data_IF_951457132164
#
_entry.id   IF_951457132164
#
_cell.length_a   1.000
_cell.length_b   1.000
_cell.length_c   1.000
_cell.angle_alpha   90.00
_cell.angle_beta   90.00
_cell.angle_gamma   90.00
#
_symmetry.space_group_name_H-M   'P 1'
#
loop_
_entity.id
_entity.type
_entity.pdbx_description
1 polymer ?
#
# COMPACT_ATOMS: atom_id res chain seq x y z
N UNK A 1 60.20 -63.52 41.18
CA UNK A 1 60.02 -63.73 40.16
C UNK A 1 58.85 -61.96 40.34
N UNK A 2 59.04 -61.63 39.37
CA UNK A 2 59.07 -59.58 39.97
C UNK A 2 57.87 -59.47 38.03
N UNK A 3 56.50 -59.61 38.12
CA UNK A 3 55.40 -59.59 36.47
C UNK A 3 55.25 -57.75 36.83
N UNK A 4 55.73 -57.30 35.29
CA UNK A 4 55.46 -56.38 34.81
C UNK A 4 54.59 -56.38 34.31
N UNK A 5 53.41 -55.60 34.72
CA UNK A 5 52.33 -55.06 34.11
C UNK A 5 52.58 -53.57 33.25
N UNK A 6 52.76 -53.46 31.91
CA UNK A 6 52.74 -52.92 30.89
C UNK A 6 51.68 -52.18 31.22
N UNK A 7 51.26 -50.10 31.34
CA UNK A 7 49.91 -49.90 30.66
C UNK A 7 50.08 -49.08 29.46
N UNK A 8 49.37 -49.19 28.63
CA UNK A 8 49.29 -49.33 27.07
C UNK A 8 48.52 -47.95 27.46
N UNK A 9 48.63 -46.40 27.49
CA UNK A 9 48.49 -45.23 27.37
C UNK A 9 47.54 -45.60 25.92
N UNK A 10 46.24 -45.08 25.51
CA UNK A 10 45.64 -45.26 24.55
C UNK A 10 45.06 -43.24 24.42
N UNK A 11 46.12 -42.84 23.94
CA UNK A 11 45.83 -41.36 23.18
C UNK A 11 44.70 -40.90 22.70
N UNK A 12 43.16 -40.71 23.32
CA UNK A 12 42.38 -39.93 22.26
C UNK A 12 42.82 -38.68 22.11
N UNK A 13 42.80 -38.63 20.73
CA UNK A 13 42.39 -37.55 20.07
C UNK A 13 41.13 -36.86 19.92
N UNK A 14 41.05 -36.04 20.66
CA UNK A 14 39.82 -34.78 20.53
C UNK A 14 40.26 -34.14 19.38
N UNK A 15 39.28 -34.71 18.44
CA UNK A 15 39.23 -33.73 16.83
C UNK A 15 38.23 -32.58 17.12
N UNK A 16 38.71 -31.53 17.69
CA UNK A 16 38.21 -30.12 17.96
C UNK A 16 37.06 -29.65 16.36
N UNK A 17 36.24 -30.06 15.99
CA UNK A 17 35.94 -29.94 14.76
C UNK A 17 35.00 -28.37 14.58
N UNK A 18 35.80 -27.03 14.56
CA UNK A 18 35.38 -25.81 14.69
C UNK A 18 34.17 -26.01 13.42
N UNK A 19 32.74 -25.62 13.45
CA UNK A 19 31.97 -25.24 12.85
C UNK A 19 31.78 -24.34 12.52
N UNK A 20 32.40 -23.76 11.29
CA UNK A 20 32.08 -22.23 10.54
C UNK A 20 30.85 -22.10 10.34
N UNK A 21 29.63 -21.17 11.20
CA UNK A 21 28.41 -20.95 11.10
C UNK A 21 28.86 -19.62 10.44
N UNK A 22 28.83 -19.31 8.73
CA UNK A 22 28.95 -18.19 7.85
C UNK A 22 26.99 -17.48 8.24
N UNK A 23 27.03 -16.34 9.07
CA UNK A 23 26.12 -16.03 8.72
C UNK A 23 25.96 -15.03 7.59
N UNK A 24 25.06 -15.58 6.90
CA UNK A 24 24.55 -14.54 5.91
C UNK A 24 23.91 -13.39 5.53
N UNK A 25 24.63 -12.27 5.93
CA UNK A 25 23.27 -11.35 6.41
C UNK A 25 23.25 -10.85 4.94
N UNK A 26 21.74 -11.23 4.51
CA UNK A 26 20.87 -10.47 3.72
C UNK A 26 20.56 -9.32 3.99
N UNK A 27 21.36 -8.47 2.83
CA UNK A 27 20.94 -7.01 2.76
C UNK A 27 19.58 -6.93 2.42
N UNK A 28 18.85 -6.37 3.39
CA UNK A 28 17.32 -5.71 3.05
C UNK A 28 18.05 -3.97 2.62
N UNK A 29 17.53 -4.55 0.93
CA UNK A 29 17.18 -3.18 0.56
C UNK A 29 16.34 -2.54 0.71
N UNK A 30 16.38 -0.97 0.80
CA UNK A 30 15.81 0.08 1.14
C UNK A 30 14.52 0.01 -0.08
N UNK A 31 13.12 -0.69 0.91
CA UNK A 31 12.28 -0.75 -0.78
C UNK A 31 11.67 0.75 -0.78
N UNK A 32 12.04 1.76 -2.22
CA UNK A 32 12.08 2.92 -2.14
C UNK A 32 10.31 2.78 -2.41
N UNK A 33 9.91 3.41 -1.83
CA UNK A 33 8.27 3.50 -1.67
C UNK A 33 7.98 4.30 -3.09
N UNK A 34 6.91 3.63 -3.18
CA UNK A 34 6.43 4.90 -4.59
C UNK A 34 5.77 6.04 -4.38
N UNK A 35 6.64 6.96 -5.31
CA UNK A 35 5.86 8.56 -5.28
C UNK A 35 4.34 8.40 -6.00
N UNK A 36 3.26 9.02 -5.30
CA UNK A 36 2.17 9.07 -5.88
C UNK A 36 1.89 10.49 -6.17
N UNK A 37 3.40 11.57 -6.46
CA UNK A 37 2.90 12.87 -6.60
C UNK A 37 2.36 13.43 -7.99
N UNK A 38 1.58 13.96 -8.26
CA UNK A 38 1.71 14.38 -9.77
C UNK A 38 0.61 14.70 -10.09
N UNK A 39 0.10 14.83 -11.51
CA UNK A 39 -1.31 14.97 -12.23
C UNK A 39 -1.79 14.35 -12.99
N UNK A 40 -2.84 13.43 -12.62
CA UNK A 40 -3.26 12.07 -12.98
C UNK A 40 -4.50 12.34 -13.30
N UNK A 41 -5.00 12.01 -14.64
CA UNK A 41 -6.41 11.62 -15.66
C UNK A 41 -6.92 10.91 -15.49
N UNK A 42 -7.85 10.30 -15.36
CA UNK A 42 -8.70 8.79 -15.72
C UNK A 42 -8.41 8.81 -16.72
N UNK A 43 -8.63 7.53 -17.33
CA UNK A 43 -8.59 6.85 -18.32
C UNK A 43 -9.98 5.93 -18.29
N UNK A 44 -11.12 6.76 -19.07
CA UNK A 44 -12.02 6.29 -18.59
C UNK A 44 -12.94 4.82 -19.37
N UNK A 45 -12.06 4.50 -20.83
CA UNK A 45 -12.07 3.02 -21.32
C UNK A 45 -11.70 2.20 -21.01
N UNK A 46 -10.35 2.64 -20.01
CA UNK A 46 -9.35 1.28 -19.30
C UNK A 46 -10.51 0.43 -17.96
N UNK A 47 -11.64 1.60 -17.13
CA UNK A 47 -12.28 1.63 -16.19
C UNK A 47 -12.78 0.43 -16.50
N UNK A 48 -12.86 0.05 -15.28
CA UNK A 48 -14.24 -1.46 -14.72
C UNK A 48 -15.45 -0.78 -13.38
N UNK A 49 -16.20 -0.42 -13.59
CA UNK A 49 -17.22 -0.46 -15.60
C UNK A 49 -16.90 1.20 -15.87
N UNK A 50 -17.38 0.87 -17.47
CA UNK A 50 -16.70 2.31 -17.57
C UNK A 50 -17.30 3.40 -17.21
N UNK A 51 -15.88 4.48 -17.43
CA UNK A 51 -16.96 5.81 -16.62
C UNK A 51 -17.01 6.56 -17.76
N UNK A 52 -17.70 7.56 -17.79
CA UNK A 52 -17.82 8.73 -18.42
C UNK A 52 -17.48 10.23 -17.46
N UNK A 53 -17.37 11.31 -17.78
CA UNK A 53 -17.02 12.87 -17.09
C UNK A 53 -15.41 12.83 -17.06
N UNK A 54 -14.68 14.23 -16.96
CA UNK A 54 -13.37 13.88 -16.67
C UNK A 54 -12.63 14.00 -15.54
N UNK A 55 -12.29 13.12 -15.19
CA UNK A 55 -11.65 13.01 -13.19
C UNK A 55 -10.42 13.42 -13.59
N UNK A 56 -9.70 14.82 -12.76
CA UNK A 56 -8.48 14.40 -12.56
C UNK A 56 -8.24 14.77 -11.07
N UNK A 57 -7.10 14.33 -11.06
CA UNK A 57 -6.42 13.90 -9.48
C UNK A 57 -4.98 14.93 -9.34
N UNK A 58 -4.73 15.74 -8.51
CA UNK A 58 -3.87 16.54 -8.06
C UNK A 58 -3.16 15.97 -6.71
N UNK A 59 -1.78 15.22 -6.90
CA UNK A 59 -1.42 14.19 -5.70
C UNK A 59 -0.38 15.20 -4.91
N UNK A 60 -0.63 15.61 -3.64
CA UNK A 60 1.10 15.49 -3.37
C UNK A 60 1.44 14.65 -1.82
N UNK A 61 2.52 13.77 -2.41
CA UNK A 61 2.82 13.16 -1.59
C UNK A 61 3.96 12.77 -0.88
N UNK A 62 4.26 13.53 0.55
CA UNK A 62 5.34 13.77 1.17
C UNK A 62 5.71 12.56 2.00
N UNK A 63 5.42 11.59 2.25
CA UNK A 63 5.20 10.15 3.23
C UNK A 63 5.42 10.96 4.62
N UNK A 64 4.81 10.53 5.30
CA UNK A 64 3.60 10.17 5.84
C UNK A 64 2.30 11.12 5.11
N UNK A 65 2.67 12.49 4.86
CA UNK A 65 1.50 13.26 4.65
C UNK A 65 1.23 12.72 2.87
N UNK A 66 -0.52 13.06 2.74
CA UNK A 66 -1.06 12.68 1.35
C UNK A 66 -2.15 13.33 1.30
N UNK A 67 -2.01 14.56 0.20
CA UNK A 67 -2.94 15.35 0.00
C UNK A 67 -3.51 14.69 -1.71
N UNK A 68 -4.91 15.13 -1.82
CA UNK A 68 -5.55 14.36 -2.87
C UNK A 68 -6.39 15.75 -3.22
N UNK A 69 -6.11 16.35 -4.40
CA UNK A 69 -7.52 16.93 -4.89
C UNK A 69 -8.21 16.37 -6.20
N UNK A 70 -9.41 16.37 -5.91
CA UNK A 70 -9.82 15.91 -6.79
C UNK A 70 -11.01 16.74 -7.65
N UNK A 71 -10.93 17.01 -8.96
CA UNK A 71 -11.73 17.27 -10.01
C UNK A 71 -12.46 17.25 -10.64
N UNK A 72 -13.78 16.69 -11.12
CA UNK A 72 -14.64 16.23 -12.17
C UNK A 72 -15.31 17.07 -12.64
N UNK A 73 -15.21 17.00 -14.36
CA UNK A 73 -15.79 17.81 -14.64
C UNK A 73 -16.51 17.02 -16.00
N UNK A 74 -17.93 17.48 -16.73
CA UNK A 74 -18.61 16.79 -17.49
C UNK A 74 -18.72 18.32 -18.55
N UNK A 75 -18.00 18.24 -19.67
CA UNK A 75 -17.41 18.86 -20.50
C UNK A 75 -17.16 20.08 -19.84
N UNK A 76 -17.63 21.38 -19.95
CA UNK A 76 -17.07 22.36 -19.43
C UNK A 76 -17.05 22.83 -18.10
N UNK A 77 -18.18 22.45 -17.28
CA UNK A 77 -18.45 22.56 -16.34
C UNK A 77 -18.14 21.37 -15.39
N UNK A 78 -17.48 22.03 -13.90
CA UNK A 78 -16.87 21.54 -13.07
C UNK A 78 -18.06 20.88 -11.87
N UNK A 79 -18.29 19.49 -11.92
CA UNK A 79 -19.26 19.28 -10.95
C UNK A 79 -18.93 18.94 -9.40
N UNK A 80 -17.69 18.48 -9.66
CA UNK A 80 -17.15 17.98 -7.87
C UNK A 80 -15.96 18.99 -8.10
N UNK A 81 -15.60 19.37 -6.76
CA UNK A 81 -14.08 20.38 -6.61
C UNK A 81 -13.85 19.28 -4.88
N UNK A 82 -13.14 18.50 -4.31
CA UNK A 82 -12.93 18.22 -3.01
C UNK A 82 -11.70 17.96 -3.05
N UNK A 83 -10.69 18.55 -1.62
CA UNK A 83 -9.63 18.18 -1.23
C UNK A 83 -9.72 17.19 -0.07
N UNK A 84 -8.89 16.41 0.16
CA UNK A 84 -8.78 14.91 1.06
C UNK A 84 -7.72 14.99 1.47
N UNK A 85 -7.45 14.93 2.84
CA UNK A 85 -6.23 14.72 3.44
C UNK A 85 -5.90 14.24 4.78
N UNK A 86 -4.73 12.97 3.84
CA UNK A 86 -4.34 11.46 4.76
C UNK A 86 -3.13 11.56 5.17
N UNK A 87 -2.92 10.59 6.67
CA UNK A 87 -1.47 10.12 6.53
C UNK A 87 -1.30 8.64 6.28
N UNK A 88 -0.15 8.10 5.55
CA UNK A 88 -0.16 7.11 5.75
C UNK A 88 0.21 5.58 6.65
N UNK A 89 0.20 6.33 7.94
CA UNK A 89 0.28 5.67 8.81
C UNK A 89 -0.44 5.38 9.63
N UNK A 90 -1.72 5.48 9.07
CA UNK A 90 -2.78 4.23 9.48
C UNK A 90 -3.87 5.52 10.90
N UNK A 91 -3.38 6.25 10.64
CA UNK A 91 -4.56 7.67 11.65
C UNK A 91 -5.73 7.54 10.59
N UNK A 92 -6.53 7.70 11.34
CA UNK A 92 -8.08 7.67 10.76
C UNK A 92 -8.12 9.29 10.11
N UNK A 93 -8.40 9.82 9.40
CA UNK A 93 -8.83 11.00 8.74
C UNK A 93 -10.61 10.78 8.73
N UNK A 94 -11.02 12.21 8.93
CA UNK A 94 -12.37 11.94 8.98
C UNK A 94 -12.42 13.30 8.25
N UNK A 95 -13.94 12.99 6.73
CA UNK A 95 -14.38 13.82 6.45
C UNK A 95 -15.41 13.83 5.87
N UNK A 96 -16.20 14.72 5.17
CA UNK A 96 -18.16 14.98 5.46
C UNK A 96 -17.93 14.98 3.54
N UNK A 97 -18.67 14.14 3.26
CA UNK A 97 -19.17 14.17 1.79
C UNK A 97 -20.50 15.36 1.27
N UNK A 98 -20.30 15.62 0.29
CA UNK A 98 -21.40 16.47 -0.53
C UNK A 98 -22.74 16.23 0.41
N UNK A 99 -22.96 15.09 -0.01
CA UNK A 99 -24.66 14.87 1.02
C UNK A 99 -24.62 14.65 2.14
N UNK A 100 -23.69 15.18 2.65
CA UNK A 100 -23.70 15.02 4.22
C UNK A 100 -23.14 13.98 5.25
N UNK A 101 -23.01 12.81 4.40
CA UNK A 101 -22.26 11.43 4.89
C UNK A 101 -20.84 11.63 5.37
N UNK A 102 -20.71 10.98 6.51
CA UNK A 102 -19.41 11.05 7.25
C UNK A 102 -18.62 9.97 6.57
N UNK A 103 -17.26 10.30 6.49
CA UNK A 103 -16.13 8.69 5.57
C UNK A 103 -15.24 9.29 6.64
N UNK A 104 -14.86 7.86 7.26
CA UNK A 104 -13.77 7.91 7.88
C UNK A 104 -12.35 6.64 7.23
N UNK A 105 -11.22 7.32 6.77
CA UNK A 105 -10.38 6.87 6.13
C UNK A 105 -9.23 6.63 6.99
N UNK A 106 -8.66 5.35 6.66
CA UNK A 106 -6.98 5.18 7.40
C UNK A 106 -6.43 4.68 6.31
N UNK A 107 -5.33 4.80 5.97
CA UNK A 107 -4.39 4.52 4.54
C UNK A 107 -3.25 3.98 5.40
N UNK A 108 -2.63 2.99 4.94
CA UNK A 108 -1.73 1.97 4.85
C UNK A 108 -0.82 1.75 4.16
N UNK A 109 0.53 1.80 3.95
CA UNK A 109 1.14 0.97 2.98
C UNK A 109 0.82 -0.67 3.12
N UNK A 110 1.20 -1.24 1.73
CA UNK A 110 1.10 -2.94 1.61
C UNK A 110 1.97 -3.32 0.48
N UNK A 111 3.10 -3.58 1.06
CA UNK A 111 4.05 -3.88 -0.32
C UNK A 111 4.49 -2.12 -0.72
N UNK A 112 4.33 -2.07 -1.86
CA UNK A 112 4.36 -0.94 -3.26
C UNK A 112 3.33 -0.42 -3.02
N UNK A 113 1.74 -0.73 -2.51
CA UNK A 113 0.77 -0.12 -2.88
C UNK A 113 0.29 1.09 -1.29
N UNK A 114 -0.59 1.77 -1.49
CA UNK A 114 -1.67 2.51 -0.57
C UNK A 114 -2.76 1.44 -0.72
N UNK A 115 -3.13 1.09 0.96
CA UNK A 115 -4.14 0.69 0.93
C UNK A 115 -5.13 1.27 2.02
N UNK A 116 -6.59 1.72 2.10
CA UNK A 116 -7.18 2.76 2.06
C UNK A 116 -8.48 2.15 2.56
N UNK A 117 -8.33 1.94 4.25
CA UNK A 117 -9.34 1.31 5.00
C UNK A 117 -10.69 2.50 4.58
N UNK A 118 -11.85 2.52 4.32
CA UNK A 118 -13.10 3.23 4.58
C UNK A 118 -14.26 2.91 5.33
N UNK A 119 -14.86 3.48 6.15
CA UNK A 119 -16.53 3.36 6.39
C UNK A 119 -17.10 4.66 6.00
N UNK A 120 -18.14 4.75 5.55
CA UNK A 120 -19.30 5.72 5.08
C UNK A 120 -20.32 5.26 5.77
N UNK A 121 -20.22 6.10 6.78
CA UNK A 121 -21.56 6.54 7.66
C UNK A 121 -23.02 7.37 7.08
N UNK A 122 -23.49 6.53 6.01
CA UNK A 122 -24.71 7.07 5.67
C UNK A 122 -26.12 6.95 6.32
N UNK A 123 -27.20 7.23 6.67
CA UNK A 123 -28.44 7.15 6.79
C UNK A 123 -28.84 6.03 8.05
N UNK A 124 -27.39 6.34 9.08
CA UNK A 124 -27.34 5.03 10.63
C UNK A 124 -26.71 3.94 9.96
N UNK A 125 -26.37 3.54 8.50
CA UNK A 125 -25.68 2.28 8.24
C UNK A 125 -24.22 2.73 7.83
N UNK A 126 -23.48 2.01 8.82
CA UNK A 126 -21.99 1.87 8.10
C UNK A 126 -21.88 0.61 7.23
N UNK A 127 -21.21 1.33 5.90
CA UNK A 127 -20.44 0.68 5.11
C UNK A 127 -19.12 0.87 5.26
N UNK A 128 -18.55 -0.48 4.53
CA UNK A 128 -17.00 -0.83 4.83
C UNK A 128 -16.50 -0.82 3.37
N UNK A 129 -15.88 -0.46 3.14
CA UNK A 129 -14.64 -0.85 1.62
C UNK A 129 -13.37 -0.59 1.55
N UNK A 130 -12.67 -1.13 1.15
CA UNK A 130 -11.66 -1.12 1.04
C UNK A 130 -10.68 -0.48 -0.47
N UNK A 131 -10.28 0.35 -0.72
CA UNK A 131 -9.06 1.07 -1.62
C UNK A 131 -7.89 0.42 -2.09
N UNK A 132 -7.45 -0.01 -3.19
CA UNK A 132 -5.74 -0.77 -3.57
C UNK A 132 -5.43 0.56 -4.32
N UNK A 133 -4.64 1.62 -4.08
CA UNK A 133 -3.43 2.31 -5.06
C UNK A 133 -2.45 2.27 -5.28
N UNK A 134 -2.02 1.40 -6.52
CA UNK A 134 -0.80 1.01 -7.57
C UNK A 134 -0.39 1.87 -8.25
N UNK A 135 1.03 2.23 -8.58
CA UNK A 135 1.77 2.96 -9.55
C UNK A 135 2.08 1.61 -10.48
N UNK A 136 1.17 1.01 -11.68
CA UNK A 136 2.20 0.66 -12.41
C UNK A 136 2.64 1.29 -13.91
N UNK A 137 3.48 0.18 -14.92
CA UNK A 137 3.68 0.70 -16.25
C UNK A 137 4.64 1.98 -15.77
N UNK A 138 5.80 1.51 -15.07
CA UNK A 138 6.74 1.97 -15.23
C UNK A 138 6.92 3.70 -14.48
N UNK A 139 5.45 3.56 -13.66
CA UNK A 139 5.30 5.29 -13.21
C UNK A 139 4.29 5.93 -14.23
N UNK A 140 3.67 5.35 -15.06
CA UNK A 140 3.26 5.69 -15.91
C UNK A 140 1.81 6.25 -15.70
N UNK A 141 1.07 4.96 -14.84
CA UNK A 141 -0.26 4.52 -14.51
C UNK A 141 -0.48 4.52 -13.54
N UNK A 142 -1.55 4.85 -12.50
CA UNK A 142 -2.13 4.59 -11.31
C UNK A 142 -3.38 3.99 -12.02
N UNK A 143 -3.43 2.88 -10.85
CA UNK A 143 -4.10 2.19 -10.85
C UNK A 143 -5.26 1.76 -9.36
N UNK A 144 -6.29 2.12 -8.97
CA UNK A 144 -7.37 2.41 -8.16
C UNK A 144 -7.81 1.12 -8.13
N UNK A 145 -8.17 0.36 -7.31
CA UNK A 145 -9.47 -0.75 -6.80
C UNK A 145 -9.90 -0.61 -6.19
N UNK A 146 -11.70 -0.68 -5.97
CA UNK A 146 -12.12 -0.50 -4.83
C UNK A 146 -12.72 -1.85 -4.40
N UNK A 147 -13.04 -2.28 -3.57
CA UNK A 147 -14.10 -3.45 -2.99
C UNK A 147 -15.29 -3.17 -2.61
N UNK A 148 -16.44 -3.08 -2.23
CA UNK A 148 -17.11 -3.01 -0.66
C UNK A 148 -17.62 -4.03 -0.31
N UNK A 149 -17.63 -4.24 0.95
CA UNK A 149 -18.40 -5.60 1.48
C UNK A 149 -19.41 -6.20 0.73
N UNK A 150 -20.40 -5.68 -0.29
CA UNK A 150 -21.68 -6.26 -0.91
C UNK A 150 -20.96 -7.14 -2.03
N UNK A 151 -19.56 -7.19 -2.31
CA UNK A 151 -18.90 -7.76 -3.50
C UNK A 151 -18.59 -6.54 -4.87
N UNK A 152 -19.31 -5.71 -4.63
CA UNK A 152 -19.10 -4.86 -6.08
C UNK A 152 -17.99 -4.40 -5.58
N UNK A 153 -17.24 -4.36 -6.94
CA UNK A 153 -15.36 -3.75 -7.37
C UNK A 153 -15.61 -2.94 -8.81
N UNK A 154 -14.44 -1.92 -8.34
CA UNK A 154 -14.37 -1.46 -9.52
C UNK A 154 -12.47 -0.95 -9.56
N UNK A 155 -12.50 -1.04 -10.72
CA UNK A 155 -11.19 -0.46 -11.00
C UNK A 155 -10.61 0.53 -12.05
N UNK A 156 -10.17 1.92 -11.37
CA UNK A 156 -10.13 2.95 -12.30
C UNK A 156 -8.75 2.39 -12.71
N UNK A 157 -8.63 3.69 -13.35
CA UNK A 157 -7.31 3.88 -14.48
C UNK A 157 -6.99 4.97 -14.59
N UNK A 158 -5.82 5.86 -14.21
CA UNK A 158 -5.57 7.38 -14.58
C UNK A 158 -4.25 7.47 -14.95
N UNK A 159 -3.63 8.32 -16.18
CA UNK A 159 -2.34 8.02 -16.39
C UNK A 159 -2.14 9.95 -16.24
N UNK A 160 -0.70 10.01 -16.18
CA UNK A 160 0.20 11.12 -16.21
C UNK A 160 0.28 11.53 -17.48
#
# INVERSE_FOLDING_TARGET
MRNSKKLIYRSVRIGLSMLLLSAVTVAAWPQTVPDFSGLWKQDNDRCQPKRSGDVTLHIEHHDPELTIETLISFGSQISRHAVQKYTTDGKVSVSTGADGDEFRTSVVWKDSSLVFAIEEHEDGRILHSQETWSIIENGATLQRTRERTNGEKQILFYRR
#
